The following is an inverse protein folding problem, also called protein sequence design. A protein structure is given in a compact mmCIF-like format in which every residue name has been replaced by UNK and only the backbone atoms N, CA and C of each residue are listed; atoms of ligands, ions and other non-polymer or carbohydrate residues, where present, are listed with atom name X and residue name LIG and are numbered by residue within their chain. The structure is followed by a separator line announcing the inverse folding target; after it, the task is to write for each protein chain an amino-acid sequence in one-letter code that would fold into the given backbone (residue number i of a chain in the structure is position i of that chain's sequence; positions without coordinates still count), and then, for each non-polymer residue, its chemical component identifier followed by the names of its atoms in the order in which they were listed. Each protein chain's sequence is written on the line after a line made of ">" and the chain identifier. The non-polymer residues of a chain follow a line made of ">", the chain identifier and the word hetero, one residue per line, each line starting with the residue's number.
data_IF_166294465869
#
_entry.id   IF_166294465869
#
_cell.length_a   1.000
_cell.length_b   1.000
_cell.length_c   1.000
_cell.angle_alpha   90.00
_cell.angle_beta   90.00
_cell.angle_gamma   90.00
#
_symmetry.space_group_name_H-M   'P 1'
#
loop_
_entity.id
_entity.type
_entity.pdbx_description
1 polymer ?
#
# COMPACT_ATOMS: atom_id res chain seq x y z
N UNK A 1 0.77 -23.13 -5.61
CA UNK A 1 1.00 -23.05 -4.21
C UNK A 1 -0.83 -22.45 -3.82
N UNK A 2 -1.39 -23.51 -3.32
CA UNK A 2 -2.90 -23.18 -2.91
C UNK A 2 -3.39 -22.91 -1.16
N UNK A 3 -3.75 -21.84 -1.43
CA UNK A 3 -4.43 -21.61 0.54
C UNK A 3 -6.02 -21.73 0.30
N UNK A 4 -6.48 -22.52 1.21
CA UNK A 4 -7.95 -22.14 1.48
C UNK A 4 -8.40 -21.25 2.54
N UNK A 5 -9.51 -20.36 2.19
CA UNK A 5 -10.16 -19.68 3.23
C UNK A 5 -11.62 -19.76 3.32
N UNK A 6 -12.14 -19.64 4.51
CA UNK A 6 -13.82 -20.26 4.57
C UNK A 6 -13.81 -18.10 4.68
N UNK A 7 -15.18 -18.37 4.41
CA UNK A 7 -16.12 -16.97 3.82
C UNK A 7 -17.20 -17.19 5.09
N UNK A 8 -18.12 -16.54 5.25
CA UNK A 8 -19.36 -16.12 5.20
C UNK A 8 -20.19 -15.99 4.36
N UNK A 9 -21.43 -16.66 3.97
CA UNK A 9 -22.06 -16.09 3.00
C UNK A 9 -21.97 -14.68 2.17
N UNK A 10 -22.36 -13.87 3.53
CA UNK A 10 -22.08 -12.44 3.21
C UNK A 10 -21.14 -11.83 2.70
N UNK A 11 -19.23 -12.37 3.03
CA UNK A 11 -18.33 -12.00 2.81
C UNK A 11 -18.03 -12.20 1.45
N UNK A 12 -18.58 -13.49 1.19
CA UNK A 12 -18.27 -14.51 -0.38
C UNK A 12 -19.52 -13.98 -1.38
N UNK A 13 -20.63 -13.26 -1.06
CA UNK A 13 -21.64 -12.62 -1.84
C UNK A 13 -20.94 -11.44 -2.27
N UNK A 14 -20.33 -10.45 -1.39
CA UNK A 14 -19.60 -8.89 -1.24
C UNK A 14 -18.49 -9.57 -2.38
N UNK A 15 -17.63 -10.09 -2.23
CA UNK A 15 -16.34 -10.79 -3.04
C UNK A 15 -16.73 -10.94 -4.35
N UNK A 16 -18.04 -12.15 -4.19
CA UNK A 16 -18.23 -12.09 -6.11
C UNK A 16 -19.12 -11.08 -6.55
N UNK A 17 -19.53 -9.89 -5.88
CA UNK A 17 -20.74 -8.74 -6.53
C UNK A 17 -19.04 -8.09 -6.92
N UNK A 18 -18.20 -7.85 -6.30
CA UNK A 18 -16.97 -6.86 -6.70
C UNK A 18 -15.76 -7.03 -7.78
N UNK A 19 -15.70 -8.80 -7.96
CA UNK A 19 -15.42 -9.06 -8.87
C UNK A 19 -15.89 -9.17 -10.38
N UNK A 20 -17.79 -9.12 -10.51
CA UNK A 20 -17.78 -9.08 -11.05
C UNK A 20 -18.21 -7.65 -11.72
N UNK A 21 -18.54 -6.66 -10.71
CA UNK A 21 -18.61 -5.14 -10.90
C UNK A 21 -17.19 -5.13 -11.81
N UNK A 22 -16.32 -5.12 -11.52
CA UNK A 22 -14.85 -5.29 -11.82
C UNK A 22 -14.41 -5.87 -13.20
N UNK A 23 -14.69 -6.93 -13.67
CA UNK A 23 -14.50 -7.84 -14.67
C UNK A 23 -13.19 -8.95 -14.23
N UNK A 24 -13.02 -8.64 -12.28
CA UNK A 24 -12.11 -9.45 -11.89
C UNK A 24 -12.43 -10.97 -12.18
N UNK A 25 -11.27 -11.87 -11.52
CA UNK A 25 -11.68 -13.46 -10.79
C UNK A 25 -11.64 -12.93 -9.65
N UNK A 26 -12.26 -13.56 -8.07
CA UNK A 26 -11.62 -13.43 -7.07
C UNK A 26 -10.88 -13.73 -6.43
N UNK A 27 -9.56 -14.54 -7.12
CA UNK A 27 -8.26 -14.68 -7.04
C UNK A 27 -8.22 -13.42 -6.72
N UNK A 28 -7.92 -12.89 -7.76
CA UNK A 28 -7.34 -11.44 -7.89
C UNK A 28 -7.60 -10.33 -7.09
N UNK A 29 -8.96 -10.30 -6.71
CA UNK A 29 -9.58 -9.24 -5.59
C UNK A 29 -9.03 -10.01 -4.34
N UNK A 30 -8.89 -11.20 -3.77
CA UNK A 30 -8.46 -11.41 -2.63
C UNK A 30 -6.97 -11.41 -2.78
N UNK A 31 -5.96 -11.79 -3.47
CA UNK A 31 -4.64 -10.98 -3.74
C UNK A 31 -4.23 -10.17 -3.65
N UNK A 32 -5.14 -9.02 -4.28
CA UNK A 32 -4.82 -7.56 -4.83
C UNK A 32 -5.38 -7.15 -3.28
N UNK A 33 -6.15 -7.20 -2.51
CA UNK A 33 -6.69 -6.95 -1.28
C UNK A 33 -5.72 -7.20 0.08
N UNK A 34 -4.57 -8.47 -0.23
CA UNK A 34 -4.13 -8.70 0.60
C UNK A 34 -2.48 -8.20 0.64
N UNK A 35 -2.48 -8.14 -0.90
CA UNK A 35 -0.87 -7.57 -1.10
C UNK A 35 -1.04 -5.66 -0.21
N UNK A 36 -2.59 -4.98 -0.73
CA UNK A 36 -1.97 -3.80 -0.36
C UNK A 36 -2.32 -3.65 1.22
N UNK A 37 -2.88 -4.54 2.11
CA UNK A 37 -2.56 -4.62 3.49
C UNK A 37 -1.13 -5.32 4.14
N UNK A 38 -0.61 -5.65 2.97
CA UNK A 38 0.29 -5.62 3.09
C UNK A 38 1.46 -4.50 3.40
N UNK A 39 1.21 -4.20 1.81
CA UNK A 39 1.97 -2.55 1.50
C UNK A 39 1.67 -1.57 2.71
N UNK A 40 0.60 -1.22 3.19
CA UNK A 40 -0.27 -0.60 4.41
C UNK A 40 0.35 -0.53 5.19
N UNK A 41 1.01 -1.95 6.29
CA UNK A 41 2.01 -2.05 7.14
C UNK A 41 3.75 -2.14 6.80
N UNK A 42 4.08 -2.18 5.84
CA UNK A 42 5.44 -1.82 5.31
C UNK A 42 5.58 -0.05 5.59
N UNK A 43 4.36 0.64 4.73
CA UNK A 43 4.44 2.12 4.57
C UNK A 43 4.46 2.67 5.86
N UNK A 44 3.56 1.84 6.91
CA UNK A 44 3.86 3.00 8.28
C UNK A 44 4.62 2.56 8.65
N UNK A 45 5.32 1.51 8.50
CA UNK A 45 7.29 1.10 8.86
C UNK A 45 7.90 2.41 8.74
N UNK A 46 7.89 2.35 7.08
CA UNK A 46 8.84 3.24 6.62
C UNK A 46 8.68 4.82 6.80
N UNK A 47 7.40 4.87 6.94
CA UNK A 47 6.84 6.30 7.56
C UNK A 47 7.69 6.48 8.94
N UNK A 48 7.49 5.80 9.68
CA UNK A 48 8.01 5.69 11.77
C UNK A 48 9.51 5.74 11.57
N UNK A 49 10.39 5.20 10.71
CA UNK A 49 11.45 5.08 10.68
C UNK A 49 12.37 6.38 10.17
N UNK A 50 11.52 6.83 9.10
CA UNK A 50 11.83 8.27 8.28
C UNK A 50 11.71 9.56 9.43
N UNK A 51 10.25 9.15 10.32
CA UNK A 51 10.23 10.23 10.91
C UNK A 51 11.14 10.30 12.31
N UNK A 52 11.76 9.36 12.33
CA UNK A 52 12.57 8.96 13.92
C UNK A 52 13.63 9.75 13.21
N UNK A 53 14.00 9.44 12.05
CA UNK A 53 15.52 9.64 11.40
C UNK A 53 15.59 11.31 10.97
N UNK A 54 14.48 11.92 11.18
CA UNK A 54 14.12 13.02 10.87
C UNK A 54 14.47 14.03 12.34
N UNK A 55 13.65 13.32 13.19
CA UNK A 55 13.81 13.92 14.28
C UNK A 55 14.94 14.17 15.17
N UNK A 56 15.39 13.40 14.93
CA UNK A 56 16.94 13.04 15.49
C UNK A 56 17.80 13.65 14.37
N UNK A 57 17.91 14.78 13.53
CA UNK A 57 18.35 15.49 12.53
C UNK A 57 17.39 16.20 11.67
N UNK A 58 16.84 16.87 11.74
CA UNK A 58 15.75 17.78 11.22
C UNK A 58 16.16 18.53 10.19
N UNK A 59 16.85 18.35 9.08
CA UNK A 59 17.31 19.28 8.49
C UNK A 59 16.59 19.09 7.24
N UNK A 60 16.14 20.64 6.85
CA UNK A 60 14.91 20.69 5.40
C UNK A 60 15.49 21.75 4.15
N UNK A 61 15.56 21.53 3.11
CA UNK A 61 15.72 22.00 2.09
C UNK A 61 14.70 22.68 1.10
N UNK A 62 15.00 23.79 1.13
CA UNK A 62 14.19 24.50 -0.02
C UNK A 62 14.22 24.03 -1.42
N UNK A 63 12.82 24.50 -2.16
CA UNK A 63 12.82 24.10 -3.63
C UNK A 63 13.85 24.14 -4.70
N UNK A 64 14.37 25.47 -4.27
CA UNK A 64 15.71 25.87 -4.85
C UNK A 64 16.80 25.18 -4.69
N UNK A 65 17.23 24.84 -3.85
CA UNK A 65 18.56 23.89 -3.16
C UNK A 65 18.00 22.53 -3.75
N UNK A 66 16.79 22.05 -3.78
CA UNK A 66 16.69 20.46 -3.94
C UNK A 66 16.83 20.28 -5.94
N UNK A 67 16.38 21.80 -6.31
CA UNK A 67 16.68 21.37 -7.62
C UNK A 67 17.67 21.84 -8.38
N UNK A 68 18.71 22.59 -7.91
CA UNK A 68 20.03 22.65 -8.07
C UNK A 68 20.85 21.44 -7.69
N UNK A 69 20.43 20.72 -6.15
CA UNK A 69 21.24 19.91 -6.58
C UNK A 69 20.69 18.31 -7.30
N UNK A 70 19.94 18.14 -7.49
CA UNK A 70 19.33 17.23 -8.38
C UNK A 70 19.34 17.43 -9.82
N UNK A 71 19.70 18.63 -10.27
CA UNK A 71 20.41 19.52 -11.45
C UNK A 71 18.94 19.47 -12.43
N UNK A 72 17.66 20.06 -12.07
CA UNK A 72 16.31 19.79 -12.75
C UNK A 72 15.76 21.85 -12.59
N UNK A 73 16.48 22.21 -11.83
CA UNK A 73 16.47 23.58 -11.59
C UNK A 73 18.17 24.37 -11.41
#
# INVERSE_FOLDING_TARGET
>A
MVYSIRFSEDEQAAIEQYALLYGMKISEVIRKATMEMIEDEMDIQAFKESKERFEKNPVTYSHEDVGKELGFL
#
